data_IF_994046926425
#
_entry.id   IF_994046926425
#
_cell.length_a   1.000
_cell.length_b   1.000
_cell.length_c   1.000
_cell.angle_alpha   90.00
_cell.angle_beta   90.00
_cell.angle_gamma   90.00
#
_symmetry.space_group_name_H-M   'P 1'
#
loop_
_entity.id
_entity.type
_entity.pdbx_description
1 polymer ?
#
# COMPACT_ATOMS: atom_id res chain seq x y z
N UNK A 1 -26.02 -18.39 35.69
CA UNK A 1 -24.86 -18.78 34.57
C UNK A 1 -25.46 -18.51 33.87
N UNK A 2 -24.37 -17.95 32.44
CA UNK A 2 -24.92 -17.66 30.89
C UNK A 2 -23.96 -18.91 30.79
N UNK A 3 -24.40 -20.20 30.19
CA UNK A 3 -23.85 -21.59 28.99
C UNK A 3 -23.96 -20.53 28.11
N UNK A 4 -21.93 -21.28 27.44
CA UNK A 4 -21.43 -20.92 26.64
C UNK A 4 -21.26 -19.37 26.60
N UNK A 5 -20.45 -18.46 27.49
CA UNK A 5 -19.97 -17.26 27.51
C UNK A 5 -18.90 -17.50 26.39
N UNK A 6 -18.46 -16.22 25.41
CA UNK A 6 -17.28 -16.38 24.51
C UNK A 6 -15.94 -16.20 25.75
N UNK A 7 -15.33 -16.76 25.44
CA UNK A 7 -14.09 -17.03 25.93
C UNK A 7 -13.12 -16.56 25.06
N UNK A 8 -11.83 -15.63 25.69
CA UNK A 8 -10.96 -14.57 24.71
C UNK A 8 -10.21 -15.94 24.56
N UNK A 9 -9.76 -16.06 23.33
CA UNK A 9 -8.82 -16.82 22.26
C UNK A 9 -8.25 -16.17 21.39
N UNK A 10 -7.37 -16.68 20.93
CA UNK A 10 -6.64 -16.23 19.42
C UNK A 10 -7.21 -16.33 18.44
N UNK A 11 -7.65 -16.38 17.28
CA UNK A 11 -8.03 -16.29 15.63
C UNK A 11 -6.65 -16.32 14.75
N UNK A 12 -5.26 -16.48 15.37
CA UNK A 12 -4.47 -16.42 14.38
C UNK A 12 -4.21 -17.39 13.71
N UNK A 13 -4.03 -17.46 12.51
CA UNK A 13 -3.46 -18.69 11.64
C UNK A 13 -2.67 -18.34 10.43
N UNK A 14 -1.21 -19.41 10.94
CA UNK A 14 0.24 -18.92 9.80
C UNK A 14 -0.63 -19.75 8.99
N UNK A 15 0.38 -18.42 7.53
CA UNK A 15 0.09 -19.05 6.13
C UNK A 15 1.75 -19.11 5.72
N UNK A 16 2.28 -20.29 5.24
CA UNK A 16 3.22 -21.07 4.65
C UNK A 16 3.88 -19.07 3.55
N UNK A 17 5.33 -19.36 4.22
CA UNK A 17 6.03 -17.77 3.04
C UNK A 17 5.72 -18.13 1.34
N UNK A 18 5.63 -19.38 0.75
CA UNK A 18 5.39 -19.12 -0.44
C UNK A 18 4.27 -19.36 -0.88
N UNK A 19 3.17 -19.54 0.38
CA UNK A 19 1.71 -19.34 -0.07
C UNK A 19 1.49 -17.58 -0.36
N UNK A 20 2.04 -16.84 0.42
CA UNK A 20 2.15 -15.90 0.80
C UNK A 20 2.55 -15.11 -0.14
N UNK A 21 3.95 -15.67 -0.69
CA UNK A 21 4.31 -14.71 -2.09
C UNK A 21 3.76 -14.97 -3.34
N UNK A 22 3.47 -16.48 -3.20
CA UNK A 22 2.05 -16.66 -4.19
C UNK A 22 1.26 -15.58 -4.70
N UNK A 23 0.39 -15.51 -3.78
CA UNK A 23 -0.79 -14.73 -3.13
C UNK A 23 -0.62 -13.20 -3.85
N UNK A 24 1.16 -12.64 -3.04
CA UNK A 24 1.03 -11.00 -3.76
C UNK A 24 1.03 -11.17 -4.48
N UNK A 25 2.27 -12.11 -5.54
CA UNK A 25 1.97 -12.28 -7.06
C UNK A 25 0.89 -12.01 -7.86
N UNK A 26 0.13 -12.70 -7.47
CA UNK A 26 -1.32 -12.86 -8.18
C UNK A 26 -2.30 -11.27 -7.96
N UNK A 27 -2.19 -11.00 -6.63
CA UNK A 27 -3.02 -9.70 -6.16
C UNK A 27 -2.46 -8.48 -7.30
N UNK A 28 -1.24 -8.56 -7.54
CA UNK A 28 -0.27 -7.54 -8.15
C UNK A 28 -0.87 -7.50 -9.47
N UNK A 29 -1.25 -8.82 -10.70
CA UNK A 29 -1.01 -9.06 -11.40
C UNK A 29 -2.25 -8.75 -11.64
N UNK A 30 -3.44 -9.29 -10.53
CA UNK A 30 -4.95 -8.61 -11.14
C UNK A 30 -5.11 -7.11 -10.73
N UNK A 31 -4.33 -6.51 -9.98
CA UNK A 31 -4.37 -4.58 -10.30
C UNK A 31 -4.02 -4.30 -11.16
N UNK A 32 -2.70 -4.38 -11.88
CA UNK A 32 -2.38 -4.42 -13.42
C UNK A 32 -3.14 -4.71 -14.28
N UNK A 33 -3.98 -6.12 -13.97
CA UNK A 33 -5.49 -6.39 -15.15
C UNK A 33 -6.41 -5.41 -15.37
N UNK A 34 -6.26 -4.61 -14.21
CA UNK A 34 -7.49 -3.73 -14.02
C UNK A 34 -6.83 -2.81 -14.04
N UNK A 35 -5.81 -1.98 -14.60
CA UNK A 35 -5.45 -0.61 -14.73
C UNK A 35 -5.32 0.09 -13.31
N UNK A 36 -5.34 -0.69 -12.16
CA UNK A 36 -5.27 0.24 -11.03
C UNK A 36 -3.85 -0.05 -9.99
N UNK A 37 -2.77 -0.52 -10.48
CA UNK A 37 -1.55 -0.64 -10.80
C UNK A 37 -0.70 0.66 -11.55
N UNK A 38 -0.23 2.20 -10.94
CA UNK A 38 0.41 2.95 -12.02
C UNK A 38 1.62 2.73 -11.21
N UNK A 39 2.49 2.87 -12.22
CA UNK A 39 4.28 3.44 -11.77
C UNK A 39 4.68 4.95 -12.12
N UNK A 40 5.29 5.49 -11.30
CA UNK A 40 5.96 6.38 -11.23
C UNK A 40 7.39 6.50 -10.82
N UNK A 41 8.34 7.54 -11.88
CA UNK A 41 9.60 7.29 -11.97
C UNK A 41 9.63 8.00 -9.94
N UNK A 42 9.64 9.22 -9.83
CA UNK A 42 9.68 9.83 -8.19
C UNK A 42 8.43 10.27 -7.93
N UNK A 43 8.58 10.42 -5.80
CA UNK A 43 7.27 10.80 -5.43
C UNK A 43 7.98 11.61 -4.82
N UNK A 44 8.36 12.84 -4.86
CA UNK A 44 8.31 13.75 -3.58
C UNK A 44 8.15 14.87 -3.56
N UNK A 45 7.73 15.30 -2.20
CA UNK A 45 7.05 16.75 -1.98
C UNK A 45 7.99 17.94 -1.20
N UNK A 46 8.36 18.97 -1.35
CA UNK A 46 9.07 20.05 -0.30
C UNK A 46 8.69 20.08 0.80
N UNK A 47 7.67 20.02 1.38
CA UNK A 47 7.02 20.26 2.81
C UNK A 47 6.24 19.15 3.13
N UNK A 48 6.52 18.70 4.37
CA UNK A 48 5.37 17.80 4.85
C UNK A 48 3.96 18.64 5.07
N UNK A 49 2.93 18.91 3.86
CA UNK A 49 2.16 19.42 3.81
C UNK A 49 0.92 17.96 2.46
N UNK A 50 -0.51 18.21 3.55
CA UNK A 50 -1.04 17.32 2.75
C UNK A 50 -1.86 18.31 1.86
N UNK A 51 -1.92 19.68 1.27
CA UNK A 51 -2.66 20.30 -0.10
C UNK A 51 -1.09 19.93 -0.94
N UNK A 52 -0.18 20.11 -0.94
CA UNK A 52 1.09 19.73 -1.83
C UNK A 52 0.98 18.29 -2.25
N UNK A 53 0.78 17.37 -1.29
CA UNK A 53 0.48 15.75 -2.06
C UNK A 53 -0.94 15.71 -2.60
N UNK A 54 -2.18 16.51 -1.82
CA UNK A 54 -3.30 16.37 -2.98
C UNK A 54 -2.85 17.05 -4.49
N UNK A 55 -2.38 18.07 -4.99
CA UNK A 55 -1.88 18.78 -5.78
C UNK A 55 -1.19 18.20 -6.66
N UNK A 56 -0.31 17.22 -6.13
CA UNK A 56 0.46 16.37 -6.77
C UNK A 56 -0.13 15.01 -7.33
N UNK A 57 -0.87 14.74 -6.85
CA UNK A 57 -1.88 13.20 -6.69
C UNK A 57 -2.73 13.66 -8.07
N UNK A 58 -3.50 14.84 -7.94
CA UNK A 58 -4.37 15.69 -9.45
C UNK A 58 -3.30 15.88 -10.38
N UNK A 59 -1.95 16.24 -10.05
CA UNK A 59 -0.65 16.44 -12.02
C UNK A 59 -0.81 15.12 -12.02
N UNK A 60 -1.01 14.12 -11.57
CA UNK A 60 -0.46 12.99 -11.84
C UNK A 60 -1.80 11.93 -12.44
N UNK A 61 -3.22 12.52 -11.97
CA UNK A 61 -4.34 12.43 -12.63
C UNK A 61 -4.65 11.25 -11.85
N UNK A 62 -4.17 10.82 -10.27
CA UNK A 62 -4.65 9.99 -9.69
C UNK A 62 -5.48 10.44 -8.67
N UNK A 63 -6.69 9.01 -8.81
CA UNK A 63 -8.02 9.84 -7.71
C UNK A 63 -7.44 9.82 -6.21
N UNK A 64 -8.35 9.88 -5.34
CA UNK A 64 -8.76 10.23 -3.88
C UNK A 64 -8.11 9.28 -3.16
N UNK A 65 -8.47 7.87 -3.39
CA UNK A 65 -8.55 6.88 -3.12
C UNK A 65 -7.25 5.93 -3.03
N UNK A 66 -5.69 6.08 -2.85
CA UNK A 66 -4.90 5.60 -3.32
C UNK A 66 -3.84 5.43 -2.03
N UNK A 67 -2.97 4.04 -2.58
CA UNK A 67 -1.75 3.59 -1.63
C UNK A 67 -0.47 3.98 -2.51
N UNK A 68 -0.04 4.86 -1.67
CA UNK A 68 1.44 5.07 -2.54
C UNK A 68 2.37 4.09 -1.84
N UNK A 69 3.14 3.53 -2.29
CA UNK A 69 4.11 2.74 -2.59
C UNK A 69 6.07 3.01 -2.52
N UNK A 70 6.94 2.75 -1.56
CA UNK A 70 7.96 3.85 -1.80
C UNK A 70 9.24 3.05 -1.53
N UNK A 71 10.23 3.38 -1.70
CA UNK A 71 11.09 1.96 -1.70
C UNK A 71 11.49 2.49 -0.06
N UNK A 72 11.83 3.52 0.41
CA UNK A 72 12.16 3.79 1.77
C UNK A 72 11.45 4.90 2.83
N UNK A 73 11.17 4.91 3.98
CA UNK A 73 10.43 5.91 4.57
C UNK A 73 11.26 7.19 4.48
N UNK A 74 9.79 8.02 4.26
CA UNK A 74 9.76 9.25 3.45
C UNK A 74 9.09 10.17 4.71
N UNK A 75 9.62 10.57 5.55
CA UNK A 75 8.43 11.38 6.59
C UNK A 75 7.58 12.57 6.33
N UNK A 76 8.34 13.43 5.12
CA UNK A 76 7.65 13.98 4.65
C UNK A 76 6.63 14.47 3.92
N UNK A 77 6.32 12.64 3.11
CA UNK A 77 5.60 11.93 2.43
C UNK A 77 4.09 11.43 3.28
N UNK A 78 4.74 10.49 4.55
CA UNK A 78 3.92 10.40 5.47
C UNK A 78 3.49 11.25 6.34
N UNK A 79 3.74 12.46 6.79
CA UNK A 79 3.30 13.28 7.48
C UNK A 79 1.95 13.99 6.74
N UNK A 80 2.27 14.52 5.47
CA UNK A 80 1.20 14.95 4.02
C UNK A 80 -0.03 13.81 3.96
N UNK A 81 0.41 12.54 4.33
CA UNK A 81 -0.48 11.49 3.80
C UNK A 81 -1.05 11.40 5.49
N UNK A 82 -0.51 11.36 6.36
CA UNK A 82 -1.15 10.94 7.25
C UNK A 82 -2.80 11.35 7.62
N UNK A 83 -3.15 12.47 7.41
CA UNK A 83 -4.76 13.40 7.66
C UNK A 83 -5.49 12.99 6.53
N UNK A 84 -5.18 12.74 5.81
CA UNK A 84 -5.72 11.52 4.46
C UNK A 84 -6.41 10.48 4.36
N UNK A 85 -8.01 10.88 4.51
CA UNK A 85 -8.17 9.29 5.34
C UNK A 85 -8.22 8.38 3.86
N UNK A 86 -8.08 8.36 2.67
CA UNK A 86 -8.12 7.29 1.92
C UNK A 86 -6.75 7.36 1.13
N UNK A 87 -6.00 7.80 1.37
CA UNK A 87 -4.17 8.19 0.97
C UNK A 87 -3.53 7.52 2.59
N UNK A 88 -2.80 6.42 1.48
CA UNK A 88 -1.82 5.46 2.74
C UNK A 88 -0.53 6.11 2.09
N UNK A 89 0.45 5.51 3.04
CA UNK A 89 1.55 5.67 2.28
C UNK A 89 2.32 4.41 2.87
N UNK A 90 3.11 3.37 2.00
CA UNK A 90 3.67 2.15 2.82
C UNK A 90 4.84 1.82 2.11
N UNK A 91 5.40 1.61 2.25
CA UNK A 91 7.00 0.90 1.93
C UNK A 91 6.85 -0.53 1.15
N UNK A 92 7.81 -1.12 -0.16
CA UNK A 92 7.91 -2.21 -0.49
C UNK A 92 7.96 -2.79 0.44
N UNK A 93 8.72 -2.98 1.59
CA UNK A 93 8.91 -3.88 2.63
C UNK A 93 7.96 -3.83 3.44
N UNK A 94 7.08 -3.31 4.07
CA UNK A 94 5.59 -3.29 4.63
C UNK A 94 4.45 -3.32 3.98
N UNK A 95 4.42 -3.44 2.78
CA UNK A 95 3.10 -3.75 1.61
C UNK A 95 2.81 -5.27 2.48
N UNK A 96 1.35 -5.35 2.67
CA UNK A 96 0.69 -6.48 3.04
C UNK A 96 -0.87 -6.82 1.91
N UNK A 97 -1.33 -7.91 1.94
CA UNK A 97 -2.20 -8.26 1.11
C UNK A 97 -3.79 -7.25 1.04
N UNK A 98 -4.14 -6.80 2.71
CA UNK A 98 -5.27 -6.03 3.26
C UNK A 98 -4.93 -4.70 2.56
N UNK A 99 -3.37 -4.23 2.90
CA UNK A 99 -3.41 -2.79 2.19
C UNK A 99 -3.48 -2.25 0.32
N UNK A 100 -3.26 -3.75 -0.63
CA UNK A 100 -3.54 -3.83 -1.48
C UNK A 100 -4.90 -3.64 -2.04
N UNK A 101 -5.71 -4.61 -1.09
CA UNK A 101 -6.99 -4.72 -1.57
C UNK A 101 -8.30 -3.42 -1.50
N UNK A 102 -8.36 -2.48 0.05
CA UNK A 102 -8.15 -1.47 0.91
C UNK A 102 -8.40 -0.20 -0.17
N UNK A 103 -7.57 -0.24 -1.52
CA UNK A 103 -7.35 1.08 -1.74
C UNK A 103 -7.65 0.85 -3.53
N UNK A 104 -8.38 1.77 -4.05
CA UNK A 104 -8.93 2.20 -5.39
C UNK A 104 -7.87 1.68 -6.58
N UNK A 105 -6.72 2.33 -6.35
CA UNK A 105 -5.09 2.72 -6.69
C UNK A 105 -4.43 2.32 -6.07
N UNK A 106 -3.43 1.83 -6.83
CA UNK A 106 -1.87 2.09 -6.19
C UNK A 106 -0.96 2.38 -6.79
N UNK A 107 -0.19 2.83 -6.59
CA UNK A 107 0.63 3.82 -6.81
C UNK A 107 2.37 3.77 -6.50
N UNK A 108 3.13 3.30 -7.35
CA UNK A 108 4.11 2.71 -6.74
C UNK A 108 5.72 3.60 -7.31
N UNK A 109 6.49 3.95 -6.57
CA UNK A 109 7.77 4.27 -7.29
C UNK A 109 8.37 3.67 -8.02
N UNK A 110 9.49 3.74 -8.80
CA UNK A 110 10.20 2.80 -9.65
C UNK A 110 11.07 2.12 -8.77
N UNK A 111 11.97 2.68 -8.18
CA UNK A 111 12.41 2.12 -6.88
C UNK A 111 11.82 1.28 -5.90
N UNK A 112 10.36 1.41 -5.88
CA UNK A 112 9.40 0.54 -5.10
C UNK A 112 8.90 -0.85 -5.75
N UNK A 113 9.10 -0.67 -6.99
CA UNK A 113 8.67 -1.87 -7.65
C UNK A 113 10.07 -3.13 -7.76
N UNK A 114 10.93 -2.28 -7.95
CA UNK A 114 12.24 -3.32 -8.12
C UNK A 114 12.83 -4.15 -6.86
N UNK A 115 12.38 -3.18 -5.24
CA UNK A 115 12.12 -4.43 -4.57
C UNK A 115 11.28 -5.15 -4.39
N UNK A 116 10.14 -5.01 -4.95
CA UNK A 116 9.40 -5.46 -4.48
C UNK A 116 9.29 -7.33 -5.35
N UNK A 117 9.87 -6.87 -6.28
CA UNK A 117 10.33 -7.58 -7.74
C UNK A 117 11.69 -9.00 -6.91
N UNK A 118 12.50 -8.20 -6.37
CA UNK A 118 13.23 -9.01 -5.03
C UNK A 118 13.24 -10.07 -4.46
N UNK A 119 11.67 -9.06 -3.88
CA UNK A 119 11.52 -10.02 -2.55
C UNK A 119 10.17 -10.95 -3.11
N UNK A 120 9.26 -10.95 -4.17
CA UNK A 120 8.49 -11.71 -4.58
C UNK A 120 9.25 -12.62 -5.78
N UNK A 121 10.29 -12.88 -6.03
CA UNK A 121 10.73 -13.99 -6.84
C UNK A 121 10.51 -15.15 -6.33
#
# INVERSE_FOLDING_TARGET
GRAFAAKPRSYAQKVNRKMYRGAMRAMLSELARQERLSVVNVLEIEAPKTKLLVNKLNELGIGQDVLLLIEAHDEKLELAARNLPYVDVLTAASVNPVSLVRHKQVVATLAAVRLLEERLS
#
